data_IF_953203755874
#
_entry.id   IF_953203755874
#
_cell.length_a   1.000
_cell.length_b   1.000
_cell.length_c   1.000
_cell.angle_alpha   90.00
_cell.angle_beta   90.00
_cell.angle_gamma   90.00
#
_symmetry.space_group_name_H-M   'P 1'
#
loop_
_entity.id
_entity.type
_entity.pdbx_description
1 polymer ?
#
# COMPACT_ATOMS: atom_id res chain seq x y z
N UNK A 1 1.73 15.39 68.83
CA UNK A 1 0.91 14.39 67.62
C UNK A 1 0.56 15.17 66.68
N UNK A 2 1.27 15.49 65.46
CA UNK A 2 0.72 15.82 64.46
C UNK A 2 1.14 15.41 63.39
N UNK A 3 -0.04 14.72 62.65
CA UNK A 3 0.57 14.41 61.24
C UNK A 3 0.60 14.94 60.19
N UNK A 4 1.21 15.09 58.77
CA UNK A 4 1.06 15.92 57.68
C UNK A 4 2.27 15.26 56.99
N UNK A 5 2.24 14.06 56.39
CA UNK A 5 2.28 13.68 54.91
C UNK A 5 2.19 14.74 53.85
N UNK A 6 2.66 14.52 52.64
CA UNK A 6 3.08 15.19 51.43
C UNK A 6 4.90 15.26 51.66
N UNK A 7 5.26 14.94 50.17
CA UNK A 7 5.21 14.53 48.71
C UNK A 7 5.93 13.41 48.41
N UNK A 8 4.91 12.36 47.79
CA UNK A 8 5.79 11.47 47.12
C UNK A 8 5.67 12.34 45.51
N UNK A 9 6.82 12.71 44.98
CA UNK A 9 6.77 13.23 43.81
C UNK A 9 5.98 12.03 42.98
N UNK A 10 5.01 11.74 42.30
CA UNK A 10 4.36 10.86 41.09
C UNK A 10 5.40 11.37 39.50
N UNK A 11 6.52 11.05 39.34
CA UNK A 11 6.28 10.90 38.22
C UNK A 11 5.41 10.24 37.20
N UNK A 12 4.47 11.27 37.22
CA UNK A 12 3.40 11.19 35.88
C UNK A 12 3.88 11.79 34.92
N UNK A 13 5.10 11.67 34.40
CA UNK A 13 5.09 11.97 32.91
C UNK A 13 4.31 11.17 32.35
N UNK A 14 3.07 11.46 32.03
CA UNK A 14 2.45 11.47 30.56
C UNK A 14 3.30 10.21 29.52
N UNK A 15 2.80 9.12 29.34
CA UNK A 15 3.42 8.16 28.30
C UNK A 15 2.32 8.56 26.87
N UNK A 16 1.52 9.50 26.70
CA UNK A 16 0.76 10.20 26.34
C UNK A 16 1.44 10.79 25.25
N UNK A 17 2.56 10.96 24.55
CA UNK A 17 2.79 11.62 23.32
C UNK A 17 4.09 10.65 22.49
N UNK A 18 4.05 9.38 22.24
CA UNK A 18 4.96 8.91 21.42
C UNK A 18 4.47 8.51 20.03
N UNK A 19 2.99 9.16 19.90
CA UNK A 19 2.58 8.80 17.73
C UNK A 19 2.42 10.32 17.41
N UNK A 20 2.77 10.96 17.23
CA UNK A 20 3.43 12.16 16.50
C UNK A 20 3.97 11.01 14.92
N UNK A 21 2.69 11.01 14.28
CA UNK A 21 2.70 10.94 12.93
C UNK A 21 3.75 11.03 12.29
N UNK A 22 4.89 11.00 12.15
CA UNK A 22 6.03 11.82 11.56
C UNK A 22 5.95 12.09 10.55
N UNK A 23 4.92 13.36 9.72
CA UNK A 23 4.82 13.65 8.80
C UNK A 23 5.75 13.11 7.49
N UNK A 24 5.69 12.48 6.58
CA UNK A 24 6.72 12.25 5.57
C UNK A 24 7.25 13.55 4.90
N UNK A 25 8.62 13.97 5.66
CA UNK A 25 9.21 15.18 4.95
C UNK A 25 9.51 14.81 3.28
N UNK A 26 8.59 15.25 2.37
CA UNK A 26 8.64 15.65 1.16
C UNK A 26 10.32 15.58 0.26
N UNK A 27 11.32 16.27 1.33
CA UNK A 27 12.49 16.47 1.18
C UNK A 27 12.94 15.75 1.08
N UNK A 28 12.79 14.86 1.53
CA UNK A 28 13.48 13.33 1.49
C UNK A 28 13.23 12.22 0.48
N UNK A 29 12.07 12.06 -0.13
CA UNK A 29 11.75 11.64 -1.20
C UNK A 29 12.17 12.33 -2.48
N UNK A 30 13.69 12.47 -2.62
CA UNK A 30 14.46 12.42 -3.95
C UNK A 30 15.23 10.73 -3.88
N UNK A 31 14.85 10.00 -2.98
CA UNK A 31 15.19 8.68 -3.14
C UNK A 31 14.42 7.23 -3.93
N UNK A 32 15.20 6.42 -3.49
CA UNK A 32 14.63 5.05 -4.39
C UNK A 32 13.22 4.93 -3.95
N UNK A 33 12.44 4.61 -4.31
CA UNK A 33 11.08 3.92 -4.51
C UNK A 33 11.00 2.49 -4.74
N UNK A 34 10.62 1.88 -4.17
CA UNK A 34 10.93 0.29 -4.30
C UNK A 34 9.17 -0.29 -4.25
N UNK A 35 8.53 -0.55 -5.89
CA UNK A 35 6.92 -0.96 -5.39
C UNK A 35 7.34 -2.70 -5.80
N UNK A 36 7.22 -3.15 -4.99
CA UNK A 36 6.95 -4.87 -5.61
C UNK A 36 6.07 -5.59 -5.11
N UNK A 37 5.32 -6.49 -6.21
CA UNK A 37 4.45 -7.38 -6.50
C UNK A 37 3.99 -8.19 -7.12
N UNK A 38 2.75 -8.23 -7.46
CA UNK A 38 2.31 -9.24 -8.34
C UNK A 38 1.89 -8.44 -10.01
N UNK A 39 1.33 -9.32 -10.82
CA UNK A 39 1.45 -8.16 -12.26
C UNK A 39 0.76 -7.13 -11.81
N UNK A 40 0.30 -6.76 -11.43
CA UNK A 40 -0.72 -5.35 -10.86
C UNK A 40 0.41 -4.43 -10.92
N UNK A 41 1.37 -4.57 -10.08
CA UNK A 41 2.56 -3.67 -9.74
C UNK A 41 3.48 -3.51 -11.29
N UNK A 42 3.06 -4.32 -12.10
CA UNK A 42 3.83 -4.22 -13.14
C UNK A 42 3.32 -3.64 -14.43
N UNK A 43 1.68 -3.48 -14.30
CA UNK A 43 0.81 -2.74 -15.25
C UNK A 43 1.15 -3.31 -16.47
N UNK A 44 0.93 -4.92 -16.23
CA UNK A 44 0.77 -5.86 -17.46
C UNK A 44 -1.41 -6.77 -17.28
N UNK A 45 -2.19 -5.96 -17.60
CA UNK A 45 -3.08 -6.82 -18.24
C UNK A 45 -3.15 -7.10 -19.32
N UNK A 46 -3.94 -8.69 -19.80
CA UNK A 46 -3.99 -9.03 -21.13
C UNK A 46 -4.48 -8.14 -22.10
N UNK A 47 -4.00 -7.73 -23.26
CA UNK A 47 -4.09 -7.31 -24.71
C UNK A 47 -4.46 -5.72 -24.51
N UNK A 48 -4.27 -4.88 -22.86
CA UNK A 48 -4.19 -3.69 -23.05
C UNK A 48 -3.06 -3.44 -22.20
N UNK A 49 -2.21 -2.36 -22.40
CA UNK A 49 -1.04 -1.59 -21.68
C UNK A 49 -1.94 -0.30 -20.27
N UNK A 50 -2.07 -0.86 -19.15
CA UNK A 50 -2.69 -0.19 -18.32
C UNK A 50 -1.52 0.31 -17.46
N UNK A 51 -1.41 1.97 -17.51
CA UNK A 51 -0.74 2.34 -16.42
C UNK A 51 -0.68 1.76 -14.89
N UNK A 52 0.63 0.59 -14.45
CA UNK A 52 0.09 0.49 -12.74
C UNK A 52 -0.09 1.12 -12.29
N UNK A 53 -0.49 1.24 -10.67
CA UNK A 53 -0.84 2.31 -9.86
C UNK A 53 0.73 3.01 -9.39
N UNK A 54 1.91 2.21 -9.42
CA UNK A 54 2.84 2.72 -8.84
C UNK A 54 3.71 3.94 -9.71
N UNK A 55 3.08 3.69 -11.32
CA UNK A 55 3.18 4.36 -12.31
C UNK A 55 2.57 6.00 -11.61
N UNK A 56 0.94 5.71 -11.85
CA UNK A 56 0.02 6.77 -11.43
C UNK A 56 0.81 7.06 -10.14
N UNK A 57 0.92 6.78 -9.65
CA UNK A 57 1.15 7.29 -7.53
C UNK A 57 3.08 8.44 -8.16
N UNK A 58 3.80 7.97 -8.73
CA UNK A 58 4.73 8.99 -9.62
C UNK A 58 4.49 9.87 -10.37
N UNK A 59 3.00 9.57 -11.23
CA UNK A 59 2.81 10.74 -12.04
C UNK A 59 2.00 12.04 -11.68
N UNK A 60 1.61 11.40 -10.43
CA UNK A 60 0.91 12.59 -9.41
C UNK A 60 1.49 12.86 -8.57
N UNK A 61 2.86 12.38 -7.88
CA UNK A 61 4.20 13.04 -7.21
C UNK A 61 4.95 13.91 -7.92
N UNK A 62 5.18 13.27 -9.11
CA UNK A 62 5.93 14.75 -10.11
C UNK A 62 5.05 15.62 -10.83
N UNK A 63 3.64 15.96 -10.37
CA UNK A 63 3.19 16.88 -11.11
C UNK A 63 2.86 17.76 -9.76
N UNK A 64 2.98 16.80 -8.29
CA UNK A 64 2.42 17.70 -7.27
C UNK A 64 3.61 18.32 -6.98
N UNK A 65 4.68 18.55 -7.07
CA UNK A 65 6.12 18.46 -6.38
C UNK A 65 6.76 18.98 -7.32
N UNK A 66 6.78 19.14 -8.42
CA UNK A 66 7.77 19.37 -9.78
C UNK A 66 8.86 18.19 -9.50
N UNK A 67 8.90 17.03 -9.24
CA UNK A 67 10.09 16.76 -8.69
C UNK A 67 9.43 14.72 -9.21
N UNK A 68 10.88 14.78 -10.03
CA UNK A 68 10.56 12.94 -10.28
C UNK A 68 11.50 12.04 -9.64
N UNK A 69 10.32 10.90 -9.35
CA UNK A 69 11.26 10.13 -7.80
C UNK A 69 11.69 9.44 -8.83
N UNK A 70 12.97 8.37 -8.07
CA UNK A 70 13.53 7.07 -8.73
C UNK A 70 12.73 5.87 -8.27
N UNK A 71 11.77 6.33 -9.03
CA UNK A 71 10.80 4.32 -8.59
C UNK A 71 11.34 3.53 -9.77
N UNK A 72 11.14 2.42 -8.67
CA UNK A 72 11.26 0.86 -9.48
C UNK A 72 10.44 0.26 -9.47
N UNK A 73 9.84 -0.58 -10.38
CA UNK A 73 8.61 -1.40 -10.45
C UNK A 73 9.17 -3.31 -10.07
N UNK A 74 8.94 -3.93 -9.38
CA UNK A 74 9.70 -5.75 -9.55
C UNK A 74 8.21 -6.06 -9.53
N UNK A 75 7.38 -6.05 -10.40
CA UNK A 75 6.00 -6.60 -10.43
C UNK A 75 6.32 -8.13 -11.43
N UNK A 76 5.59 -9.21 -10.67
CA UNK A 76 6.06 -10.46 -11.61
C UNK A 76 4.69 -11.69 -11.01
N UNK A 77 3.82 -12.15 -12.03
CA UNK A 77 2.75 -12.60 -12.64
C UNK A 77 2.36 -13.73 -11.81
N UNK A 78 1.34 -13.88 -10.91
CA UNK A 78 1.28 -15.15 -9.62
C UNK A 78 2.46 -15.55 -8.95
N UNK A 79 2.90 -14.74 -8.51
CA UNK A 79 4.28 -14.37 -7.15
C UNK A 79 3.63 -14.66 -5.95
N UNK A 80 4.37 -15.76 -5.12
CA UNK A 80 4.13 -15.65 -3.90
C UNK A 80 5.09 -14.28 -3.16
N UNK A 81 4.21 -13.95 -1.89
CA UNK A 81 4.98 -13.29 -0.91
C UNK A 81 6.70 -13.21 -0.65
N UNK A 82 6.61 -14.24 -0.65
CA UNK A 82 8.18 -14.99 -0.69
C UNK A 82 9.41 -14.94 -1.73
N UNK A 83 8.58 -14.95 -2.57
CA UNK A 83 9.08 -14.23 -4.52
C UNK A 83 9.01 -13.42 -4.26
N UNK A 84 8.52 -12.11 -4.07
CA UNK A 84 8.49 -10.67 -3.64
C UNK A 84 9.68 -10.54 -3.12
N UNK A 85 9.77 -10.92 -1.73
CA UNK A 85 10.71 -10.77 -0.64
C UNK A 85 12.29 -11.11 -1.56
N UNK A 86 12.29 -12.20 -2.08
CA UNK A 86 13.93 -12.63 -3.07
C UNK A 86 13.83 -11.91 -4.05
N UNK A 87 13.17 -11.24 -4.89
CA UNK A 87 13.59 -10.19 -5.63
C UNK A 87 13.83 -9.09 -5.16
N UNK A 88 13.13 -8.80 -4.02
CA UNK A 88 13.82 -7.27 -2.99
C UNK A 88 15.32 -7.39 -2.08
N UNK A 89 15.19 -9.03 -2.07
CA UNK A 89 17.07 -8.97 -1.54
C UNK A 89 18.09 -8.96 -2.41
N UNK A 90 17.58 -9.26 -3.65
CA UNK A 90 18.50 -9.01 -4.63
C UNK A 90 18.67 -7.83 -5.34
N UNK A 91 18.46 -7.11 -4.86
CA UNK A 91 18.32 -5.36 -5.24
C UNK A 91 19.77 -4.68 -4.05
N UNK A 92 20.68 -4.60 -5.26
CA UNK A 92 21.97 -3.96 -4.31
C UNK A 92 21.40 -2.59 -3.97
N UNK A 93 20.85 -1.74 -3.91
CA UNK A 93 20.60 -0.45 -3.22
C UNK A 93 19.10 -0.45 -2.15
N UNK A 94 18.96 -1.56 -2.00
CA UNK A 94 17.85 -1.54 -0.85
C UNK A 94 17.56 -0.81 -0.10
N UNK A 95 18.94 -0.56 0.75
CA UNK A 95 19.08 0.18 1.92
C UNK A 95 18.69 1.59 1.54
N UNK A 96 18.67 2.16 0.62
CA UNK A 96 18.48 3.65 0.28
C UNK A 96 17.43 3.75 -0.31
N UNK A 97 16.27 2.96 -0.42
CA UNK A 97 15.05 3.17 -0.78
C UNK A 97 14.29 3.67 0.80
N UNK A 98 13.68 4.93 0.24
CA UNK A 98 12.72 5.54 1.03
C UNK A 98 11.17 5.32 1.30
N UNK A 99 10.79 4.61 0.45
CA UNK A 99 9.92 4.22 0.05
C UNK A 99 9.63 2.49 -0.52
N UNK A 100 9.11 1.65 0.42
CA UNK A 100 8.82 0.35 0.26
C UNK A 100 7.40 -0.18 0.06
N UNK A 101 6.67 -0.18 -0.93
CA UNK A 101 5.49 -0.62 -1.12
C UNK A 101 5.55 -1.90 -1.73
N UNK A 102 4.78 -2.94 -0.78
CA UNK A 102 4.52 -4.15 -1.57
C UNK A 102 2.65 -4.84 -1.50
N UNK A 103 2.55 -5.34 -2.46
CA UNK A 103 1.47 -6.18 -2.68
C UNK A 103 1.42 -7.60 -3.67
N UNK A 104 0.75 -8.26 -2.73
CA UNK A 104 0.66 -9.69 -2.76
C UNK A 104 -0.21 -10.24 -2.28
N UNK A 105 -1.20 -11.34 -2.69
CA UNK A 105 -2.50 -12.18 -2.06
C UNK A 105 -1.70 -13.15 -1.93
N UNK A 106 -2.68 -13.65 -0.96
CA UNK A 106 -2.43 -15.18 -0.43
C UNK A 106 -3.12 -15.82 -1.85
N UNK A 107 -2.74 -17.53 -1.03
CA UNK A 107 -3.58 -18.46 -1.84
C UNK A 107 -2.92 -18.41 -3.90
N UNK A 108 -1.76 -18.01 -4.02
CA UNK A 108 -1.15 -17.35 -5.49
C UNK A 108 -1.20 -18.95 -6.21
N UNK A 109 -1.54 -18.96 -7.42
CA UNK A 109 -1.43 -20.33 -8.39
C UNK A 109 0.38 -20.70 -8.15
N UNK A 110 1.01 -20.43 -8.00
CA UNK A 110 2.89 -20.85 -8.33
C UNK A 110 2.96 -21.31 -6.25
N UNK A 111 4.03 -22.35 -6.17
CA UNK A 111 4.25 -22.81 -4.76
C UNK A 111 4.19 -21.52 -4.01
N UNK A 112 3.10 -21.01 -3.18
CA UNK A 112 3.21 -19.85 -2.53
C UNK A 112 2.55 -20.56 -1.04
N UNK A 113 2.15 -19.33 -0.40
CA UNK A 113 1.46 -19.78 1.06
C UNK A 113 -0.23 -19.87 0.58
N UNK A 114 -0.48 -21.43 1.09
CA UNK A 114 -2.06 -21.84 0.30
C UNK A 114 -2.78 -21.40 1.72
N UNK A 115 -2.10 -21.44 2.72
CA UNK A 115 -3.25 -20.77 4.44
C UNK A 115 -3.18 -19.82 4.47
N UNK A 116 -4.26 -19.16 5.25
CA UNK A 116 -4.01 -17.86 5.68
C UNK A 116 -3.17 -18.10 6.91
N UNK A 117 -2.73 -18.75 7.41
CA UNK A 117 -1.70 -18.91 8.93
C UNK A 117 -0.20 -18.78 7.87
N UNK A 118 -0.21 -19.70 7.05
CA UNK A 118 1.05 -19.58 6.26
C UNK A 118 1.12 -17.83 5.98
N UNK A 119 0.48 -17.65 4.89
CA UNK A 119 0.47 -16.08 4.79
C UNK A 119 0.85 -14.89 5.28
N UNK A 120 0.23 -14.98 6.71
CA UNK A 120 -0.07 -14.00 7.73
C UNK A 120 1.62 -14.26 7.95
N UNK A 121 1.98 -15.34 8.82
CA UNK A 121 3.53 -15.62 9.14
C UNK A 121 4.43 -15.07 8.09
N UNK A 122 4.30 -15.81 7.21
CA UNK A 122 5.23 -15.40 6.07
C UNK A 122 4.95 -13.80 5.82
N UNK A 123 4.03 -13.30 6.02
CA UNK A 123 3.94 -11.78 6.08
C UNK A 123 4.51 -10.71 6.80
N UNK A 124 4.35 -11.32 8.54
CA UNK A 124 5.22 -10.89 9.06
C UNK A 124 6.84 -11.07 9.18
N UNK A 125 6.93 -12.27 8.82
CA UNK A 125 8.35 -12.20 8.64
C UNK A 125 9.42 -11.70 7.75
N UNK A 126 8.59 -11.10 6.34
CA UNK A 126 8.84 -10.65 5.30
C UNK A 126 9.20 -8.89 5.74
N UNK A 127 8.56 -8.25 6.50
CA UNK A 127 7.87 -6.89 6.71
C UNK A 127 9.02 -6.90 7.76
N UNK A 128 9.48 -7.77 9.00
CA UNK A 128 10.47 -7.42 10.06
C UNK A 128 12.13 -7.55 9.28
N UNK A 129 12.02 -8.24 7.97
CA UNK A 129 13.49 -8.52 7.49
C UNK A 129 13.84 -7.05 6.66
N UNK A 130 12.60 -7.06 6.00
CA UNK A 130 12.40 -5.85 5.08
C UNK A 130 12.84 -4.31 6.38
N UNK A 131 11.98 -4.01 6.98
CA UNK A 131 12.43 -3.11 8.49
C UNK A 131 13.94 -3.03 8.73
N UNK A 132 14.55 -4.46 8.90
CA UNK A 132 16.00 -4.57 9.14
C UNK A 132 16.72 -3.83 8.21
N UNK A 133 16.75 -4.38 7.13
CA UNK A 133 17.41 -3.93 6.06
C UNK A 133 17.30 -2.75 5.46
N UNK A 134 16.21 -2.05 5.48
CA UNK A 134 15.87 -1.09 4.85
C UNK A 134 15.34 0.03 6.17
N UNK A 135 16.28 0.41 7.01
CA UNK A 135 15.75 1.30 8.38
C UNK A 135 14.85 2.31 8.49
N UNK A 136 15.31 2.62 7.44
CA UNK A 136 14.55 4.17 6.89
C UNK A 136 13.67 4.34 6.02
N UNK A 137 13.09 3.03 5.49
CA UNK A 137 11.98 3.41 4.11
C UNK A 137 10.83 3.30 5.77
N UNK A 138 9.83 3.85 4.19
CA UNK A 138 8.52 3.65 5.02
C UNK A 138 7.81 2.64 4.34
N UNK A 139 7.56 1.81 4.75
CA UNK A 139 7.24 0.35 4.29
C UNK A 139 5.35 0.46 4.18
N UNK A 140 4.97 0.24 2.90
CA UNK A 140 3.39 0.24 2.88
C UNK A 140 2.97 -1.67 2.33
N UNK A 141 1.76 -1.89 2.40
CA UNK A 141 1.26 -3.39 2.09
C UNK A 141 0.03 -2.97 1.53
N UNK A 142 -0.28 -3.46 0.16
CA UNK A 142 -2.02 -3.50 -0.38
C UNK A 142 -2.34 -4.25 0.11
N UNK A 143 -3.72 -4.26 0.69
CA UNK A 143 -4.79 -5.38 0.67
C UNK A 143 -5.49 -5.77 -0.55
N UNK A 144 -5.31 -7.01 -1.00
CA UNK A 144 -5.99 -7.39 -2.39
C UNK A 144 -7.50 -7.57 -2.61
N UNK A 145 -8.05 -7.31 -3.62
CA UNK A 145 -9.06 -7.04 -3.86
C UNK A 145 -9.46 -8.38 -4.88
N UNK A 146 -10.37 -8.95 -4.32
CA UNK A 146 -11.17 -10.36 -5.01
C UNK A 146 -11.33 -10.00 -6.60
N UNK A 147 -11.71 -9.06 -7.18
CA UNK A 147 -11.98 -8.53 -8.44
C UNK A 147 -13.82 -9.44 -8.56
N UNK A 148 -14.12 -9.29 -7.95
CA UNK A 148 -15.97 -9.84 -7.95
C UNK A 148 -15.77 -11.40 -8.14
N UNK A 149 -14.44 -12.13 -7.79
CA UNK A 149 -14.36 -13.49 -7.55
C UNK A 149 -14.62 -14.18 -6.12
N UNK A 150 -14.67 -13.63 -5.19
CA UNK A 150 -14.98 -14.26 -3.99
C UNK A 150 -15.28 -15.70 -4.07
N UNK A 151 -16.80 -15.67 -4.73
CA UNK A 151 -17.27 -16.71 -4.75
C UNK A 151 -16.16 -18.03 -5.29
N UNK A 152 -15.40 -17.92 -6.43
CA UNK A 152 -14.43 -18.64 -7.01
C UNK A 152 -13.13 -19.67 -5.81
N UNK A 153 -13.26 -20.78 -5.44
CA UNK A 153 -12.62 -21.49 -4.49
C UNK A 153 -10.70 -20.71 -5.17
N UNK A 154 -10.17 -19.82 -3.96
CA UNK A 154 -8.89 -19.79 -3.60
C UNK A 154 -8.96 -18.46 -4.11
N UNK A 155 -10.15 -17.98 -4.32
CA UNK A 155 -9.73 -16.00 -5.04
C UNK A 155 -10.74 -15.21 -3.56
N UNK A 156 -11.00 -15.85 -2.88
CA UNK A 156 -11.63 -15.07 -1.68
C UNK A 156 -10.62 -14.77 -0.67
N UNK A 157 -9.99 -13.85 -1.03
CA UNK A 157 -9.10 -12.70 -0.46
C UNK A 157 -9.34 -12.23 1.15
N UNK A 158 -10.50 -12.32 1.56
CA UNK A 158 -11.09 -11.18 2.68
C UNK A 158 -10.20 -12.05 4.18
N UNK A 159 -10.39 -13.21 4.31
CA UNK A 159 -9.55 -13.70 5.49
C UNK A 159 -7.98 -13.53 5.52
N UNK A 160 -7.45 -13.39 4.30
CA UNK A 160 -5.95 -12.95 4.23
C UNK A 160 -5.89 -11.44 4.45
N UNK A 161 -6.61 -10.49 3.90
CA UNK A 161 -6.70 -9.11 4.20
C UNK A 161 -6.95 -9.08 6.08
N UNK A 162 -7.70 -9.60 6.53
CA UNK A 162 -8.10 -9.67 8.26
C UNK A 162 -6.75 -9.99 8.70
N UNK A 163 -5.95 -11.34 8.47
CA UNK A 163 -4.45 -11.49 9.07
C UNK A 163 -4.07 -10.86 8.84
N UNK A 164 -3.50 -9.81 8.00
CA UNK A 164 -2.21 -9.44 8.08
C UNK A 164 -3.07 -8.04 8.50
N UNK A 165 -3.93 -7.37 8.56
CA UNK A 165 -4.39 -6.62 9.62
C UNK A 165 -4.02 -6.49 11.12
N UNK A 166 -4.33 -8.01 11.37
CA UNK A 166 -3.89 -8.50 12.51
C UNK A 166 -2.78 -8.51 13.28
N UNK A 167 -1.82 -8.84 12.11
CA UNK A 167 -0.12 -8.86 12.05
C UNK A 167 0.65 -7.80 11.90
N UNK A 168 0.15 -6.28 10.90
CA UNK A 168 0.21 -5.04 11.61
C UNK A 168 0.21 -4.62 12.71
N UNK A 169 -1.24 -4.80 13.19
CA UNK A 169 -1.15 -4.34 14.79
C UNK A 169 0.13 -5.34 15.58
N UNK A 170 0.41 -6.13 15.55
CA UNK A 170 1.68 -6.84 16.45
C UNK A 170 2.50 -6.20 15.47
N UNK A 171 2.87 -6.10 14.36
CA UNK A 171 4.44 -5.27 14.45
C UNK A 171 4.01 -4.26 14.45
N UNK A 172 3.68 -3.44 14.77
CA UNK A 172 3.48 -1.73 15.06
C UNK A 172 3.76 -1.82 16.60
N UNK A 173 3.49 -2.98 17.26
CA UNK A 173 3.59 -2.98 18.68
C UNK A 173 4.86 -3.67 19.08
N UNK A 174 5.77 -4.09 18.12
CA UNK A 174 7.33 -3.86 18.42
C UNK A 174 7.67 -3.20 17.50
N UNK A 175 7.32 -2.01 17.34
CA UNK A 175 7.62 -0.60 16.82
C UNK A 175 8.24 -0.71 15.24
N UNK A 176 7.50 -1.93 14.37
CA UNK A 176 8.04 -1.99 13.19
C UNK A 176 6.95 -1.27 12.18
N UNK A 177 7.60 -0.07 12.22
CA UNK A 177 6.73 0.13 11.27
C UNK A 177 6.02 0.17 9.83
N UNK A 178 5.40 -0.33 9.55
CA UNK A 178 4.24 -0.75 8.69
C UNK A 178 2.71 -0.12 8.43
N UNK A 179 2.79 0.35 7.70
CA UNK A 179 1.00 0.58 6.87
C UNK A 179 0.51 0.38 5.80
N UNK A 180 -1.20 -0.28 5.95
CA UNK A 180 -1.58 -0.74 5.61
C UNK A 180 -2.54 -0.07 4.22
N UNK A 181 -2.72 -0.38 3.27
CA UNK A 181 -3.12 0.68 2.36
C UNK A 181 -4.78 -0.37 2.10
N UNK A 182 -5.32 0.16 2.56
CA UNK A 182 -6.72 -0.56 2.13
C UNK A 182 -7.46 -0.52 0.97
N UNK A 183 -6.76 -1.02 -0.30
CA UNK A 183 -6.90 -0.91 -1.34
C UNK A 183 -8.23 -1.61 -1.70
N UNK A 184 -8.33 -2.75 -0.89
CA UNK A 184 -9.68 -3.52 -1.07
C UNK A 184 -10.98 -2.75 -0.79
N UNK A 185 -11.35 -2.62 0.12
CA UNK A 185 -12.60 -1.72 0.86
C UNK A 185 -12.17 -0.02 0.11
N UNK A 186 -11.76 0.27 -0.66
CA UNK A 186 -11.60 1.57 -1.67
C UNK A 186 -12.01 1.36 -3.15
N UNK A 187 -11.56 -0.07 -3.42
CA UNK A 187 -12.10 -0.39 -4.31
C UNK A 187 -13.25 -1.05 -4.43
N UNK A 188 -13.96 -1.67 -3.82
CA UNK A 188 -15.23 -2.15 -3.27
C UNK A 188 -16.29 -1.02 -3.45
N UNK A 189 -15.67 0.12 -2.67
CA UNK A 189 -16.25 1.51 -3.14
C UNK A 189 -16.73 2.17 -4.55
N UNK A 190 -15.18 2.16 -5.36
CA UNK A 190 -15.49 2.84 -6.92
C UNK A 190 -15.74 1.84 -7.31
N UNK A 191 -15.77 0.51 -7.23
CA UNK A 191 -17.12 -0.62 -8.29
C UNK A 191 -18.31 -0.05 -8.26
N UNK A 192 -19.26 0.09 -6.87
CA UNK A 192 -19.85 0.50 -6.63
C UNK A 192 -20.32 1.38 -6.78
N UNK A 193 -20.20 2.69 -7.16
CA UNK A 193 -19.89 3.71 -7.30
C UNK A 193 -20.09 4.22 -8.97
N UNK A 194 -19.14 3.48 -9.81
CA UNK A 194 -18.80 3.89 -11.56
C UNK A 194 -19.17 2.62 -11.96
N UNK A 195 -19.21 1.59 -11.24
CA UNK A 195 -19.37 -0.23 -12.09
C UNK A 195 -18.11 -0.81 -12.18
N UNK A 196 -18.35 -1.62 -11.84
CA UNK A 196 -17.24 -2.92 -12.28
C UNK A 196 -16.43 -2.48 -13.54
N UNK A 197 -16.95 -2.23 -14.68
CA UNK A 197 -16.58 -2.17 -16.56
C UNK A 197 -15.65 -1.21 -15.91
N UNK A 198 -15.67 0.45 -15.36
CA UNK A 198 -14.91 1.14 -15.50
C UNK A 198 -13.50 0.96 -14.35
N UNK A 199 -13.73 0.00 -13.56
CA UNK A 199 -12.59 -0.23 -12.53
C UNK A 199 -11.65 -1.37 -13.02
N UNK A 200 -11.89 -2.53 -13.35
CA UNK A 200 -11.45 -3.44 -13.60
C UNK A 200 -11.09 -4.39 -15.29
N UNK A 201 -10.28 -4.73 -15.23
CA UNK A 201 -9.92 -5.20 -17.05
C UNK A 201 -11.03 -6.47 -17.32
N UNK A 202 -11.30 -6.37 -18.75
CA UNK A 202 -11.85 -7.53 -19.14
C UNK A 202 -11.13 -8.76 -18.51
N UNK A 203 -10.22 -9.08 -18.56
CA UNK A 203 -8.96 -10.31 -18.02
C UNK A 203 -9.79 -11.18 -16.89
N UNK A 204 -10.41 -10.20 -15.91
CA UNK A 204 -10.93 -10.81 -14.49
C UNK A 204 -9.75 -10.57 -13.34
N UNK A 205 -8.43 -10.02 -13.77
CA UNK A 205 -7.24 -10.05 -12.90
C UNK A 205 -6.53 -8.55 -12.46
N UNK A 206 -6.97 -7.66 -13.50
CA UNK A 206 -6.27 -6.59 -13.31
C UNK A 206 -7.33 -5.26 -13.29
N UNK A 207 -6.52 -4.07 -12.95
CA UNK A 207 -7.33 -2.80 -12.54
C UNK A 207 -7.15 -1.81 -14.10
N UNK A 208 -8.18 -1.31 -14.47
CA UNK A 208 -8.10 0.02 -15.93
C UNK A 208 -7.06 0.74 -15.13
N UNK A 209 -6.83 1.99 -16.04
CA UNK A 209 -6.21 3.45 -15.18
C UNK A 209 -7.24 4.34 -14.36
N UNK A 210 -8.41 3.80 -13.93
CA UNK A 210 -9.57 4.65 -13.55
C UNK A 210 -9.27 3.83 -11.77
N UNK A 211 -9.04 2.33 -11.64
CA UNK A 211 -8.73 1.77 -11.08
C UNK A 211 -7.67 1.92 -10.24
N UNK A 212 -6.45 1.81 -11.07
CA UNK A 212 -4.60 2.14 -10.22
C UNK A 212 -4.85 3.74 -10.10
N UNK A 213 -5.72 4.71 -10.50
CA UNK A 213 -5.74 5.88 -9.84
C UNK A 213 -6.30 5.67 -8.19
N UNK A 214 -7.48 4.95 -8.44
CA UNK A 214 -7.64 4.36 -6.52
C UNK A 214 -6.64 4.03 -5.96
N UNK A 215 -5.85 3.21 -6.32
CA UNK A 215 -4.77 2.39 -5.56
C UNK A 215 -3.81 3.39 -5.37
N UNK A 216 -3.51 4.25 -6.17
CA UNK A 216 -2.30 5.20 -6.41
C UNK A 216 -2.77 6.21 -4.57
N UNK A 217 -4.18 6.51 -4.93
CA UNK A 217 -4.49 7.72 -3.82
C UNK A 217 -4.78 6.66 -2.45
N UNK A 218 -4.99 5.78 -2.61
CA UNK A 218 -4.74 5.27 -0.91
C UNK A 218 -3.72 4.75 -0.85
N UNK A 219 -2.65 4.83 -1.44
CA UNK A 219 -1.29 4.70 -1.34
C UNK A 219 -0.85 6.20 -0.35
N UNK A 220 -1.25 7.27 -1.11
CA UNK A 220 -1.21 9.04 -0.92
C UNK A 220 -1.63 8.96 0.67
N UNK A 221 -2.89 8.60 0.89
CA UNK A 221 -3.83 8.24 2.04
C UNK A 221 -2.97 7.67 3.38
N UNK A 222 -2.61 6.27 3.12
CA UNK A 222 -1.86 5.54 3.91
C UNK A 222 -0.49 6.27 4.44
N UNK A 223 0.34 7.41 3.46
CA UNK A 223 1.18 7.47 3.33
C UNK A 223 1.28 9.53 4.49
N UNK A 224 0.14 9.39 4.71
CA UNK A 224 -0.48 10.45 5.38
C UNK A 224 -0.30 11.96 4.47
N UNK A 225 -0.28 11.88 2.84
CA UNK A 225 -0.23 12.51 2.62
C UNK A 225 -1.38 13.55 1.97
N UNK A 226 -1.87 14.24 2.02
CA UNK A 226 -3.22 15.70 1.77
C UNK A 226 -3.38 15.08 0.66
N UNK A 227 -4.25 14.45 0.54
CA UNK A 227 -5.27 14.20 -1.23
C UNK A 227 -6.08 15.75 -1.73
N UNK A 228 -5.66 16.83 -0.82
CA UNK A 228 -6.15 18.12 -1.06
C UNK A 228 -5.36 18.60 -1.82
N UNK A 229 -3.50 18.33 -1.99
CA UNK A 229 -3.05 19.58 -2.30
C UNK A 229 -2.29 18.05 -3.63
N UNK A 230 -2.87 17.62 -3.94
CA UNK A 230 -2.67 16.35 -4.59
C UNK A 230 -2.68 17.03 -6.39
N UNK A 231 -1.61 17.49 -7.23
CA UNK A 231 -2.13 17.79 -8.30
C UNK A 231 -2.28 16.53 -9.60
N UNK A 232 -3.24 16.49 -10.04
CA UNK A 232 -3.89 15.08 -11.16
C UNK A 232 -3.27 15.51 -12.22
N UNK A 233 -2.97 16.81 -12.67
CA UNK A 233 -2.92 16.73 -14.63
C UNK A 233 -2.08 16.26 -15.22
N UNK A 234 -1.05 16.07 -14.41
CA UNK A 234 0.03 15.10 -15.17
C UNK A 234 -1.18 13.47 -15.60
N UNK A 235 -2.15 13.36 -15.27
CA UNK A 235 -3.21 12.29 -16.29
C UNK A 235 -3.52 13.14 -16.69
N UNK A 236 -3.62 12.37 -18.14
CA UNK A 236 -4.55 12.98 -19.33
C UNK A 236 -6.03 12.67 -19.46
N UNK A 237 -6.38 13.67 -19.51
CA UNK A 237 -8.07 13.43 -19.23
C UNK A 237 -8.85 12.12 -20.52
N UNK A 238 -7.76 12.05 -21.32
CA UNK A 238 -8.17 10.44 -22.18
C UNK A 238 -8.05 9.19 -21.86
N UNK A 239 -6.90 9.29 -20.88
CA UNK A 239 -6.83 8.12 -19.65
C UNK A 239 -7.76 7.87 -18.85
N UNK A 240 -7.85 9.03 -18.17
CA UNK A 240 -8.74 8.71 -16.58
C UNK A 240 -9.57 10.53 -16.76
N UNK A 241 -11.20 10.34 -17.13
CA UNK A 241 -12.21 11.27 -16.67
C UNK A 241 -12.12 12.74 -15.94
N UNK A 242 -11.74 13.61 -15.87
CA UNK A 242 -12.07 14.85 -15.20
C UNK A 242 -13.00 14.14 -13.59
N UNK A 243 -14.02 13.56 -14.46
CA UNK A 243 -15.29 13.41 -13.25
C UNK A 243 -15.04 12.02 -12.59
N UNK A 244 -13.78 10.93 -13.04
CA UNK A 244 -13.53 10.01 -12.42
C UNK A 244 -12.90 10.43 -11.38
N UNK A 245 -11.71 11.12 -11.71
CA UNK A 245 -10.93 12.06 -10.92
C UNK A 245 -11.27 12.27 -9.87
N UNK A 246 -12.62 13.17 -9.76
CA UNK A 246 -13.02 13.57 -8.96
C UNK A 246 -13.66 12.57 -7.66
N UNK A 247 -14.47 11.63 -8.51
CA UNK A 247 -15.01 10.34 -7.76
C UNK A 247 -14.25 9.69 -6.61
N UNK A 248 -12.77 9.69 -7.76
CA UNK A 248 -11.90 8.92 -7.13
C UNK A 248 -11.41 9.43 -5.33
N UNK A 249 -11.18 10.65 -5.92
CA UNK A 249 -10.60 11.73 -4.52
C UNK A 249 -11.79 12.08 -3.48
N UNK A 250 -12.84 12.03 -4.15
CA UNK A 250 -14.12 11.78 -3.26
C UNK A 250 -14.34 10.65 -2.23
N UNK A 251 -14.04 9.71 -2.95
CA UNK A 251 -14.18 8.09 -1.91
C UNK A 251 -13.01 8.15 -1.16
N UNK A 252 -11.72 8.68 -1.43
CA UNK A 252 -10.94 8.67 -0.80
C UNK A 252 -10.57 9.59 0.37
N UNK A 253 -11.49 10.30 0.40
CA UNK A 253 -11.01 11.76 1.54
C UNK A 253 -12.74 11.33 2.27
N UNK A 254 -13.26 10.82 2.22
CA UNK A 254 -14.66 9.91 3.10
C UNK A 254 -14.44 9.89 4.20
N UNK A 255 -13.27 9.34 4.74
CA UNK A 255 -12.80 8.44 5.83
C UNK A 255 -11.16 8.97 6.27
#
# INVERSE_FOLDING_TARGET
MTKLLFSLILISTSIASIFAEEKINHKALKELWLFIGDSETSGRAKGKKTKSQAITFGTIWESTYNKKPQLKKYGVGGCSLLDSYKRYTKLSNKSSAVLINLQESGNQDKKGQKTIEEFANTFAEVIEKISKESPNAQITYETAYSFNRESKKGRNWNPYNHAIREEVKKLNKKRIKIRLAETDNYIKKLVKKIGAKKVLTDDGGHFTSTGNLMVALTIFKTLGISLDSLNLSGIPDSEISQDEKKICLSIAKKE
#
